data_IF_380313750852
#
_entry.id   IF_380313750852
#
_cell.length_a   1.000
_cell.length_b   1.000
_cell.length_c   1.000
_cell.angle_alpha   90.00
_cell.angle_beta   90.00
_cell.angle_gamma   90.00
#
_symmetry.space_group_name_H-M   'P 1'
#
loop_
_entity.id
_entity.type
_entity.pdbx_description
1 polymer ?
#
# COMPACT_ATOMS: atom_id res chain seq x y z
N UNK A 1 2.37 -3.04 -48.95
CA UNK A 1 2.76 -3.41 -47.72
C UNK A 1 3.39 -2.78 -46.81
N UNK A 2 3.41 -1.52 -46.60
CA UNK A 2 3.63 -0.76 -45.42
C UNK A 2 3.17 -0.86 -44.37
N UNK A 3 1.56 -0.41 -44.45
CA UNK A 3 0.60 -0.82 -43.40
C UNK A 3 0.59 -1.66 -42.45
N UNK A 4 0.72 -2.95 -43.29
CA UNK A 4 0.99 -3.90 -42.33
C UNK A 4 2.11 -3.87 -41.20
N UNK A 5 3.07 -3.29 -41.95
CA UNK A 5 4.02 -3.18 -40.56
C UNK A 5 4.28 -1.73 -39.65
N UNK A 6 3.51 -1.07 -39.95
CA UNK A 6 2.60 0.01 -39.31
C UNK A 6 1.65 -0.59 -38.17
N UNK A 7 0.86 -1.46 -38.23
CA UNK A 7 0.27 -2.34 -37.55
C UNK A 7 0.52 -2.53 -36.53
N UNK A 8 1.67 -3.51 -37.42
CA UNK A 8 2.50 -4.75 -36.55
C UNK A 8 3.65 -3.74 -35.39
N UNK A 9 4.14 -2.72 -35.54
CA UNK A 9 4.67 -1.61 -35.00
C UNK A 9 3.88 -1.19 -33.72
N UNK A 10 2.87 -0.79 -34.11
CA UNK A 10 1.67 -0.08 -32.65
C UNK A 10 0.95 -1.59 -32.09
N UNK A 11 0.73 -2.50 -32.29
CA UNK A 11 0.55 -3.53 -31.41
C UNK A 11 1.76 -4.10 -30.58
N UNK A 12 3.07 -4.32 -31.66
CA UNK A 12 4.26 -4.30 -30.60
C UNK A 12 3.80 -3.03 -29.48
N UNK A 13 3.52 -1.40 -29.75
CA UNK A 13 4.03 -0.64 -28.85
C UNK A 13 2.83 -1.04 -27.37
N UNK A 14 1.30 -1.22 -28.06
CA UNK A 14 0.23 -1.69 -26.95
C UNK A 14 1.23 -2.54 -26.21
N UNK A 15 1.82 -3.74 -26.86
CA UNK A 15 2.13 -4.63 -25.42
C UNK A 15 3.12 -4.36 -24.74
N UNK A 16 3.83 -3.40 -25.11
CA UNK A 16 5.00 -3.32 -24.18
C UNK A 16 4.16 -2.13 -22.92
N UNK A 17 3.24 -1.39 -23.59
CA UNK A 17 2.84 -0.43 -22.82
C UNK A 17 1.77 -1.33 -21.21
N UNK A 18 1.17 -2.61 -22.61
CA UNK A 18 0.45 -3.15 -21.41
C UNK A 18 1.00 -4.11 -20.31
N UNK A 19 2.01 -4.75 -20.82
CA UNK A 19 3.09 -5.34 -20.18
C UNK A 19 3.59 -4.39 -19.39
N UNK A 20 4.18 -3.27 -19.35
CA UNK A 20 4.51 -2.70 -18.34
C UNK A 20 3.37 -1.87 -17.29
N UNK A 21 2.26 -1.46 -17.57
CA UNK A 21 1.13 -1.56 -16.77
C UNK A 21 1.14 -2.44 -15.58
N UNK A 22 0.75 -4.07 -16.22
CA UNK A 22 0.83 -5.02 -15.52
C UNK A 22 1.60 -5.02 -14.47
N UNK A 23 3.02 -4.91 -14.58
CA UNK A 23 4.64 -5.24 -14.00
C UNK A 23 3.83 -4.01 -12.76
N UNK A 24 3.93 -2.95 -13.28
CA UNK A 24 3.25 -1.80 -11.75
C UNK A 24 2.24 -1.89 -11.03
N UNK A 25 1.34 -2.64 -11.68
CA UNK A 25 -0.01 -3.22 -11.42
C UNK A 25 0.49 -4.60 -9.99
N UNK A 26 0.95 -5.37 -10.31
CA UNK A 26 1.89 -6.32 -9.32
C UNK A 26 2.78 -5.79 -8.36
N UNK A 27 3.51 -4.60 -8.29
CA UNK A 27 4.22 -3.77 -7.53
C UNK A 27 3.39 -2.91 -6.91
N UNK A 28 2.74 -2.56 -7.27
CA UNK A 28 1.81 -2.09 -6.11
C UNK A 28 0.99 -2.27 -5.48
N UNK A 29 0.53 -3.90 -5.64
CA UNK A 29 -0.52 -4.91 -5.05
C UNK A 29 0.56 -5.45 -4.15
N UNK A 30 1.72 -5.57 -3.96
CA UNK A 30 2.55 -6.03 -2.98
C UNK A 30 3.56 -4.82 -2.10
N UNK A 31 3.00 -4.00 -2.98
CA UNK A 31 3.74 -2.69 -2.11
C UNK A 31 3.01 -2.77 -0.47
N UNK A 32 3.72 -2.25 0.55
CA UNK A 32 3.27 -2.54 2.21
C UNK A 32 3.82 -1.58 2.76
N UNK A 33 3.25 -0.65 3.72
CA UNK A 33 3.29 0.30 4.57
C UNK A 33 3.08 0.25 5.95
N UNK A 34 3.86 0.05 6.96
CA UNK A 34 3.92 0.21 8.29
C UNK A 34 4.18 1.53 9.07
N UNK A 35 3.32 1.22 10.01
CA UNK A 35 2.87 2.45 11.01
C UNK A 35 2.99 2.17 12.75
N UNK A 36 4.01 2.98 13.00
CA UNK A 36 3.89 2.66 14.77
C UNK A 36 2.66 3.57 15.69
N UNK A 37 1.88 2.47 15.82
CA UNK A 37 1.05 2.64 17.45
C UNK A 37 1.43 3.41 18.06
N UNK A 38 1.50 4.91 18.46
CA UNK A 38 1.64 5.40 19.64
C UNK A 38 3.39 5.01 20.14
N UNK A 39 3.57 5.25 21.03
CA UNK A 39 4.71 5.17 22.01
C UNK A 39 4.65 3.89 22.07
N UNK A 40 5.33 2.74 21.15
CA UNK A 40 5.56 1.31 21.68
C UNK A 40 4.18 0.38 22.09
N UNK A 41 3.26 0.98 21.07
CA UNK A 41 2.33 -0.15 21.46
C UNK A 41 1.85 -1.17 20.54
N UNK A 42 2.89 -0.68 19.24
CA UNK A 42 2.68 -1.82 18.28
C UNK A 42 2.88 -1.11 16.75
N UNK A 43 2.67 -1.82 15.65
CA UNK A 43 2.93 -1.61 14.41
C UNK A 43 1.32 -2.40 13.79
N UNK A 44 0.56 -1.14 12.57
CA UNK A 44 -0.15 -1.31 11.60
C UNK A 44 0.16 -1.15 10.45
N UNK A 45 -0.30 -2.25 9.90
CA UNK A 45 0.19 -2.76 8.39
C UNK A 45 -1.01 -2.95 7.83
N UNK A 46 -0.55 -1.78 6.27
CA UNK A 46 -1.24 -1.48 4.95
C UNK A 46 -0.95 -1.60 3.71
N UNK A 47 -1.69 -2.34 2.91
CA UNK A 47 -1.30 -2.88 1.71
C UNK A 47 -1.37 -1.30 0.58
N UNK A 48 -1.02 -1.79 -0.70
CA UNK A 48 -0.76 -0.68 -1.60
C UNK A 48 -1.75 -0.20 -1.94
N UNK A 49 -3.29 -0.85 -1.84
CA UNK A 49 -4.45 -0.13 -1.98
C UNK A 49 -5.35 0.17 -0.87
N UNK A 50 -4.54 0.38 0.27
CA UNK A 50 -4.82 0.94 1.58
C UNK A 50 -5.95 0.24 2.29
N UNK A 51 -5.43 -1.00 1.78
CA UNK A 51 -5.91 -2.01 2.76
C UNK A 51 -5.56 -2.46 3.98
N UNK A 52 -6.24 -2.85 5.17
CA UNK A 52 -5.49 -3.00 6.17
C UNK A 52 -4.95 -4.43 6.13
N UNK A 53 -3.76 -4.67 6.34
CA UNK A 53 -3.30 -6.27 6.44
C UNK A 53 -2.88 -6.74 7.69
N UNK A 54 -2.53 -5.97 8.74
CA UNK A 54 -2.20 -6.66 10.21
C UNK A 54 -1.86 -5.39 11.01
N UNK A 55 -2.40 -5.72 12.00
CA UNK A 55 -2.05 -4.79 13.42
C UNK A 55 -1.16 -5.91 14.27
N UNK A 56 -0.19 -5.44 14.79
CA UNK A 56 0.76 -6.67 15.50
C UNK A 56 0.76 -5.19 17.03
N UNK A 57 0.18 -5.85 18.18
CA UNK A 57 0.27 -4.55 19.02
C UNK A 57 1.18 -5.60 20.68
N UNK A 58 1.82 -4.48 20.72
CA UNK A 58 2.60 -5.10 22.23
C UNK A 58 2.26 -5.42 23.33
N UNK A 59 1.74 -6.20 23.97
CA UNK A 59 0.93 -6.83 24.84
C UNK A 59 2.39 -6.26 26.03
N UNK A 60 3.07 -6.02 26.14
CA UNK A 60 4.13 -5.83 27.30
C UNK A 60 3.78 -4.33 28.03
N UNK A 61 3.59 -3.36 26.46
CA UNK A 61 3.18 -2.20 26.58
C UNK A 61 2.24 -1.74 26.98
N UNK A 62 0.77 -2.81 26.41
CA UNK A 62 -0.73 -2.34 26.63
C UNK A 62 -1.03 -2.61 28.30
N UNK A 63 -0.10 -2.87 29.01
CA UNK A 63 -0.11 -3.06 30.67
C UNK A 63 -0.77 -1.87 30.65
N UNK A 64 0.36 -0.50 30.24
CA UNK A 64 0.49 0.77 30.89
C UNK A 64 -0.36 1.77 29.61
N UNK A 65 -1.74 1.08 29.48
CA UNK A 65 -2.58 1.80 28.25
C UNK A 65 -4.03 1.22 28.66
N UNK A 66 -4.64 2.31 28.38
CA UNK A 66 -6.35 2.22 28.76
C UNK A 66 -7.26 1.90 26.77
N UNK A 67 -8.32 1.27 27.13
CA UNK A 67 -9.06 0.70 25.57
C UNK A 67 -9.22 2.04 25.03
N UNK A 68 -9.10 3.33 25.56
CA UNK A 68 -9.93 5.16 24.82
C UNK A 68 -8.37 5.10 23.65
N UNK A 69 -7.25 5.10 25.20
CA UNK A 69 -6.14 5.69 24.27
C UNK A 69 -5.65 4.42 23.31
N UNK A 70 -5.84 3.03 23.42
CA UNK A 70 -4.96 2.34 22.37
C UNK A 70 -6.13 2.18 21.50
N UNK A 71 -7.59 2.53 21.17
CA UNK A 71 -8.29 2.94 20.00
C UNK A 71 -8.03 4.41 19.63
N UNK A 72 -8.30 5.40 20.40
CA UNK A 72 -7.19 6.13 19.08
C UNK A 72 -5.97 5.72 18.67
N UNK A 73 -5.16 5.43 19.75
CA UNK A 73 -3.63 5.31 18.76
C UNK A 73 -3.45 4.34 17.64
N UNK A 74 -4.21 3.68 18.16
CA UNK A 74 -4.52 2.30 16.38
C UNK A 74 -5.35 3.16 15.13
N UNK A 75 -6.59 4.22 15.47
CA UNK A 75 -7.17 4.72 13.98
C UNK A 75 -6.64 5.72 13.62
N UNK A 76 -5.55 6.30 15.04
CA UNK A 76 -4.52 7.66 14.41
C UNK A 76 -3.08 6.81 13.59
N UNK A 77 -2.75 5.34 13.72
CA UNK A 77 -1.87 4.58 12.94
C UNK A 77 -2.31 4.44 11.51
N UNK A 78 -3.85 3.60 11.85
CA UNK A 78 -4.63 3.63 10.77
C UNK A 78 -4.33 5.06 9.28
N UNK A 79 -5.00 5.55 9.52
CA UNK A 79 -4.97 6.67 8.93
C UNK A 79 -3.66 7.32 8.43
N UNK A 80 -2.48 7.40 9.24
CA UNK A 80 -1.41 7.87 8.66
C UNK A 80 -0.99 6.83 7.87
N UNK A 81 -1.20 5.14 7.89
CA UNK A 81 -0.75 4.33 6.88
C UNK A 81 -1.47 4.23 5.44
N UNK A 82 -3.03 4.88 5.92
CA UNK A 82 -3.31 4.68 4.68
C UNK A 82 -3.27 6.32 3.57
N UNK A 83 -3.04 7.01 4.62
CA UNK A 83 -2.54 8.00 3.68
C UNK A 83 -1.42 7.98 2.78
N UNK A 84 -0.37 7.43 3.84
CA UNK A 84 0.86 7.10 2.74
C UNK A 84 0.93 6.38 1.90
N UNK A 85 -0.10 5.11 1.62
CA UNK A 85 -0.80 4.12 0.25
C UNK A 85 -1.17 5.42 -0.19
N UNK A 86 -2.13 6.25 -0.12
CA UNK A 86 -2.80 6.80 -0.83
C UNK A 86 -1.84 7.69 -1.92
N UNK A 87 -0.16 8.45 -1.20
CA UNK A 87 0.27 9.41 -1.69
C UNK A 87 1.39 8.48 -2.60
N UNK A 88 1.70 7.45 -2.15
CA UNK A 88 2.74 6.75 -3.35
C UNK A 88 1.24 5.73 -4.29
N UNK A 89 0.14 6.33 -4.11
CA UNK A 89 -0.60 5.43 -5.29
C UNK A 89 -0.47 6.39 -6.73
N UNK A 90 -0.30 7.90 -6.02
CA UNK A 90 -0.76 9.02 -6.74
C UNK A 90 0.70 9.74 -7.23
N UNK A 91 1.70 9.48 -7.21
CA UNK A 91 3.17 9.36 -7.32
C UNK A 91 3.59 8.83 -8.69
#
# INVERSE_FOLDING_TARGET
MAASAEIRALVAEIEAATAAAQARAVERQNATYSEPIGSELGTVTVGGQGELRAVDLDTRSLRYTNESALADAVKTAVQRAERRARESTEA
#
